data_IF_722203425592
#
_entry.id   IF_722203425592
#
_cell.length_a   1.000
_cell.length_b   1.000
_cell.length_c   1.000
_cell.angle_alpha   90.00
_cell.angle_beta   90.00
_cell.angle_gamma   90.00
#
_symmetry.space_group_name_H-M   'P 1'
#
loop_
_entity.id
_entity.type
_entity.pdbx_description
1 polymer ?
#
# COMPACT_ATOMS: atom_id res chain seq x y z
N UNK A 1 -7.01 -25.18 14.42
CA UNK A 1 -7.65 -23.72 15.02
C UNK A 1 -6.80 -23.31 13.23
N UNK A 2 -7.69 -22.35 13.22
CA UNK A 2 -6.93 -21.23 11.96
C UNK A 2 -7.14 -19.97 12.81
N UNK A 3 -5.43 -19.24 13.08
CA UNK A 3 -5.02 -18.02 13.98
C UNK A 3 -4.56 -17.03 13.18
N UNK A 4 -4.71 -16.06 12.86
CA UNK A 4 -4.28 -15.03 11.87
C UNK A 4 -2.46 -15.20 12.86
N UNK A 5 -1.91 -14.15 12.05
CA UNK A 5 -0.30 -14.35 12.86
C UNK A 5 -0.02 -13.53 14.28
N UNK A 6 0.63 -13.94 15.36
CA UNK A 6 0.30 -13.63 16.59
C UNK A 6 0.66 -11.57 16.66
N UNK A 7 1.84 -11.16 15.63
CA UNK A 7 1.79 -9.95 15.85
C UNK A 7 0.72 -9.42 15.54
N UNK A 8 -0.35 -9.38 14.78
CA UNK A 8 -1.42 -8.86 13.83
C UNK A 8 -2.36 -8.53 15.50
N UNK A 9 -2.75 -9.81 16.17
CA UNK A 9 -3.68 -9.62 17.49
C UNK A 9 -3.64 -8.45 17.81
N UNK A 10 -4.98 -8.61 18.58
CA UNK A 10 -5.72 -7.65 19.00
C UNK A 10 -4.91 -6.39 19.28
N UNK A 11 -5.18 -5.71 17.95
CA UNK A 11 -4.32 -4.59 17.66
C UNK A 11 -5.28 -3.87 16.51
N UNK A 12 -5.10 -2.69 16.20
CA UNK A 12 -6.12 -2.05 15.20
C UNK A 12 -4.68 -1.21 13.94
N UNK A 13 -4.85 -1.50 13.19
CA UNK A 13 -3.92 -1.25 12.06
C UNK A 13 -4.47 -0.55 11.20
N UNK A 14 -3.38 0.26 11.00
CA UNK A 14 -3.41 0.89 9.00
C UNK A 14 -3.52 -0.02 8.17
N UNK A 15 -4.16 -0.04 6.88
CA UNK A 15 -4.16 -0.54 5.88
C UNK A 15 -3.86 0.45 5.07
N UNK A 16 -2.99 0.46 3.74
CA UNK A 16 -2.74 0.88 2.74
C UNK A 16 -4.14 1.31 1.54
N UNK A 17 -4.91 0.35 1.57
CA UNK A 17 -6.44 0.59 0.91
C UNK A 17 -7.26 0.29 1.32
N UNK A 18 -7.72 -0.35 2.32
CA UNK A 18 -8.91 -0.37 2.87
C UNK A 18 -8.78 0.62 4.31
N UNK A 19 -8.23 1.12 4.95
CA UNK A 19 -8.66 2.27 5.63
C UNK A 19 -8.18 1.67 7.28
N UNK A 20 -8.77 1.07 8.17
CA UNK A 20 -8.43 1.08 9.52
C UNK A 20 -8.69 -0.95 9.58
N UNK A 21 -7.61 -1.73 9.68
CA UNK A 21 -8.36 -2.96 9.88
C UNK A 21 -8.45 -3.52 11.45
N UNK A 22 -8.91 -3.88 12.39
CA UNK A 22 -8.71 -4.16 13.37
C UNK A 22 -8.65 -6.04 13.73
N UNK A 23 -7.92 -6.93 14.12
CA UNK A 23 -7.66 -7.83 14.51
C UNK A 23 -7.82 -8.79 15.52
N UNK A 24 -8.68 -9.67 15.98
CA UNK A 24 -8.20 -10.64 17.04
C UNK A 24 -7.54 -11.81 16.56
N UNK A 25 -7.30 -12.62 17.53
CA UNK A 25 -6.44 -14.39 16.97
C UNK A 25 -7.07 -15.03 15.95
N UNK A 26 -8.89 -14.65 15.66
CA UNK A 26 -9.11 -15.37 14.24
C UNK A 26 -10.32 -14.58 13.98
N UNK A 27 -10.18 -13.42 14.05
CA UNK A 27 -11.06 -12.33 12.67
C UNK A 27 -10.26 -11.11 12.85
N UNK A 28 -11.06 -10.62 11.53
CA UNK A 28 -10.27 -9.55 11.05
C UNK A 28 -11.59 -8.82 10.58
N UNK A 29 -11.87 -7.68 11.07
CA UNK A 29 -12.87 -6.34 10.39
C UNK A 29 -11.92 -5.27 9.85
N UNK A 30 -12.93 -4.28 9.05
CA UNK A 30 -13.11 -3.51 8.21
C UNK A 30 -12.12 -3.38 7.16
N UNK A 31 -11.76 -4.91 7.05
CA UNK A 31 -11.38 -4.89 5.39
C UNK A 31 -12.71 -5.06 4.60
N UNK A 32 -13.26 -4.30 3.81
CA UNK A 32 -14.48 -4.49 3.01
C UNK A 32 -14.11 -4.63 1.24
N UNK A 33 -15.53 -5.17 1.30
CA UNK A 33 -15.39 -5.53 -0.45
C UNK A 33 -16.95 -5.70 -0.68
N UNK A 34 -17.45 -5.05 -1.81
CA UNK A 34 -18.37 -5.26 -2.00
C UNK A 34 -18.59 -6.78 -2.91
N UNK A 35 -19.38 -7.73 -2.39
CA UNK A 35 -19.61 -9.24 -3.33
C UNK A 35 -21.07 -8.86 -3.98
N UNK A 36 -20.90 -8.71 -5.17
CA UNK A 36 -22.44 -8.34 -6.25
C UNK A 36 -23.14 -7.12 -5.24
N UNK A 37 -23.85 -6.76 -4.65
CA UNK A 37 -24.38 -5.45 -4.31
C UNK A 37 -24.11 -5.62 -2.62
N UNK A 38 -23.89 -6.49 -1.70
CA UNK A 38 -23.85 -6.88 -0.43
C UNK A 38 -21.92 -6.32 -0.12
N UNK A 39 -22.26 -6.03 0.79
CA UNK A 39 -20.47 -5.36 1.51
C UNK A 39 -20.41 -6.54 2.69
N UNK A 40 -18.98 -6.96 2.01
CA UNK A 40 -18.99 -8.10 3.22
C UNK A 40 -17.26 -7.26 3.79
N UNK A 41 -17.30 -6.93 5.20
CA UNK A 41 -16.35 -6.39 5.96
C UNK A 41 -15.63 -7.38 7.00
N UNK A 42 -16.26 -8.55 7.28
CA UNK A 42 -15.74 -9.75 8.36
C UNK A 42 -15.68 -10.42 8.33
N UNK A 43 -14.30 -10.84 8.73
CA UNK A 43 -13.70 -12.39 8.12
C UNK A 43 -13.27 -12.87 9.78
N UNK A 44 -13.36 -14.42 9.00
CA UNK A 44 -13.08 -15.42 10.22
C UNK A 44 -12.04 -16.01 9.81
N UNK A 45 -10.57 -15.83 10.25
CA UNK A 45 -9.42 -16.85 9.80
C UNK A 45 -10.25 -18.69 9.41
N UNK A 46 -9.91 -19.21 8.16
CA UNK A 46 -10.70 -20.40 8.16
C UNK A 46 -9.63 -21.48 7.75
N UNK A 47 -8.49 -21.34 6.71
CA UNK A 47 -7.62 -22.22 6.52
C UNK A 47 -5.78 -21.17 6.71
N UNK A 48 -5.10 -21.97 7.19
CA UNK A 48 -3.61 -21.50 7.32
C UNK A 48 -2.64 -22.71 7.29
N UNK A 49 -1.29 -21.94 6.38
CA UNK A 49 -0.38 -22.61 6.53
C UNK A 49 1.01 -21.32 6.58
N UNK A 50 2.45 -21.50 6.27
CA UNK A 50 3.48 -20.88 6.95
C UNK A 50 3.25 -20.06 5.93
N UNK A 51 2.99 -19.97 4.90
CA UNK A 51 2.68 -18.82 3.51
C UNK A 51 1.44 -17.94 3.51
N UNK A 52 0.17 -18.65 3.47
CA UNK A 52 -1.53 -17.86 3.44
C UNK A 52 -2.08 -18.37 4.34
N UNK A 53 -2.26 -16.98 4.67
CA UNK A 53 -4.04 -17.09 5.62
C UNK A 53 -5.23 -16.87 4.85
N UNK A 54 -6.02 -17.62 4.52
CA UNK A 54 -7.34 -17.87 4.16
C UNK A 54 -8.49 -17.76 5.42
N UNK A 55 -8.80 -15.85 4.74
CA UNK A 55 -10.38 -15.88 5.71
C UNK A 55 -11.35 -16.01 4.86
N UNK A 56 -12.23 -16.63 5.53
CA UNK A 56 -14.06 -16.41 5.36
C UNK A 56 -14.56 -15.23 5.34
N UNK A 57 -15.53 -14.92 4.69
CA UNK A 57 -16.48 -14.18 4.98
C UNK A 57 -17.45 -14.65 6.50
N UNK A 58 -17.82 -13.77 7.25
CA UNK A 58 -18.19 -14.32 8.52
C UNK A 58 -19.81 -14.49 8.51
N UNK A 59 -20.36 -13.39 7.37
CA UNK A 59 -21.70 -13.51 6.77
C UNK A 59 -21.59 -14.64 5.46
N UNK A 60 -22.62 -14.87 5.16
CA UNK A 60 -23.44 -14.99 3.72
C UNK A 60 -23.28 -14.02 3.41
N UNK A 61 -23.39 -13.86 1.85
CA UNK A 61 -23.75 -12.98 0.91
C UNK A 61 -25.18 -13.86 -0.22
N UNK A 62 -26.18 -13.49 0.39
CA UNK A 62 -27.69 -13.81 -0.58
C UNK A 62 -27.85 -13.16 -2.24
N UNK A 63 -27.67 -13.77 -2.96
CA UNK A 63 -28.19 -13.37 -4.59
C UNK A 63 -28.79 -14.25 -4.92
N UNK A 64 -30.08 -13.89 -5.52
CA UNK A 64 -31.30 -14.62 -6.41
C UNK A 64 -31.54 -15.52 -5.37
N UNK A 65 -31.85 -15.92 -3.64
CA UNK A 65 -32.12 -17.06 -2.99
C UNK A 65 -30.78 -17.90 -3.11
N UNK A 66 -29.81 -17.99 -3.56
CA UNK A 66 -28.29 -18.85 -3.16
C UNK A 66 -27.19 -17.73 -2.56
N UNK A 67 -27.09 -18.32 -1.77
CA UNK A 67 -25.87 -18.14 -0.30
C UNK A 67 -24.35 -17.88 -1.17
N UNK A 68 -23.71 -17.06 -0.84
CA UNK A 68 -22.44 -17.10 -0.93
C UNK A 68 -21.49 -17.19 0.08
N UNK A 69 -20.21 -17.54 -0.17
CA UNK A 69 -18.66 -16.92 0.77
C UNK A 69 -18.21 -16.67 0.01
N UNK A 70 -17.47 -15.32 0.74
CA UNK A 70 -16.34 -14.67 0.07
C UNK A 70 -14.81 -14.95 0.94
N UNK A 71 -13.88 -15.36 -0.15
CA UNK A 71 -12.58 -15.69 0.73
C UNK A 71 -11.53 -14.80 0.50
N UNK A 72 -10.55 -14.44 1.31
CA UNK A 72 -9.43 -13.43 1.01
C UNK A 72 -8.00 -14.80 1.23
N UNK A 73 -7.24 -14.53 0.85
CA UNK A 73 -5.99 -15.49 0.26
C UNK A 73 -4.72 -14.53 0.69
N UNK A 74 -4.24 -14.02 1.74
CA UNK A 74 -3.41 -13.93 1.96
C UNK A 74 -2.33 -13.94 2.24
N UNK A 75 -1.19 -13.43 1.96
CA UNK A 75 0.37 -14.19 1.75
C UNK A 75 1.06 -12.54 2.65
N UNK A 76 1.48 -13.05 3.61
CA UNK A 76 1.69 -11.50 4.67
C UNK A 76 3.32 -11.94 5.27
N UNK A 77 3.34 -11.15 4.85
CA UNK A 77 5.52 -10.86 4.98
C UNK A 77 5.39 -9.92 6.20
N UNK A 78 6.74 -10.43 7.52
CA UNK A 78 6.71 -9.42 8.20
C UNK A 78 7.73 -8.33 7.82
N UNK A 79 7.73 -6.92 7.72
CA UNK A 79 8.77 -5.97 7.73
C UNK A 79 9.50 -5.49 8.86
N UNK A 80 8.51 -5.19 9.89
CA UNK A 80 9.24 -4.81 11.62
C UNK A 80 8.21 -5.56 11.95
N UNK A 81 8.22 -5.69 13.80
CA UNK A 81 7.33 -5.90 14.67
C UNK A 81 5.90 -5.18 14.68
N UNK A 82 6.19 -4.40 13.70
CA UNK A 82 5.17 -2.93 13.63
C UNK A 82 4.14 -2.47 12.57
N UNK A 83 5.28 -3.38 11.61
CA UNK A 83 4.54 -3.43 9.91
C UNK A 83 4.86 -4.64 8.92
N UNK A 84 3.90 -5.12 8.12
CA UNK A 84 3.44 -5.88 7.68
C UNK A 84 3.22 -5.45 6.10
N UNK A 85 3.70 -5.75 5.07
CA UNK A 85 2.79 -6.01 3.77
C UNK A 85 2.47 -7.09 3.43
N UNK A 86 1.56 -7.28 2.23
CA UNK A 86 0.43 -8.74 1.84
C UNK A 86 -0.26 -8.96 0.65
N UNK A 87 0.22 -9.55 0.26
CA UNK A 87 -0.60 -9.80 -1.42
C UNK A 87 -2.07 -10.74 -1.19
N UNK A 88 -3.05 -10.51 -2.02
CA UNK A 88 -3.93 -11.30 -2.28
C UNK A 88 -3.71 -12.36 -3.03
N UNK A 89 -4.05 -13.38 -3.03
CA UNK A 89 -3.42 -13.91 -4.39
C UNK A 89 -4.93 -15.11 -4.62
N UNK A 90 -5.46 -14.36 -5.28
CA UNK A 90 -6.43 -14.83 -6.00
C UNK A 90 -6.40 -13.64 -7.66
N UNK A 91 -7.54 -14.42 -8.64
CA UNK A 91 -7.18 -13.81 -9.92
C UNK A 91 -8.10 -12.46 -8.87
N UNK A 92 -8.38 -11.72 -10.36
CA UNK A 92 -9.77 -10.81 -9.87
C UNK A 92 -11.06 -10.92 -10.25
N UNK A 93 -11.83 -10.79 -9.34
CA UNK A 93 -13.37 -10.96 -9.60
C UNK A 93 -14.57 -9.89 -9.84
N UNK A 94 -14.86 -9.68 -11.02
CA UNK A 94 -15.41 -9.05 -11.48
C UNK A 94 -17.01 -8.77 -10.42
N UNK A 95 -17.67 -9.82 -9.68
CA UNK A 95 -18.45 -9.42 -8.84
C UNK A 95 -17.88 -8.78 -7.31
N UNK A 96 -17.04 -8.79 -7.31
CA UNK A 96 -16.63 -7.64 -6.36
C UNK A 96 -15.42 -6.84 -6.66
N UNK A 97 -16.00 -5.95 -8.09
CA UNK A 97 -15.23 -5.22 -8.38
C UNK A 97 -14.18 -4.86 -9.06
N UNK A 98 -13.62 -5.91 -9.37
CA UNK A 98 -12.14 -6.64 -10.22
C UNK A 98 -11.21 -6.49 -8.62
N UNK A 99 -11.69 -6.86 -7.30
CA UNK A 99 -11.08 -7.51 -6.05
C UNK A 99 -10.48 -8.80 -6.16
N UNK A 100 -9.23 -8.61 -5.52
CA UNK A 100 -8.87 -10.28 -5.28
C UNK A 100 -9.06 -11.01 -4.03
N UNK A 101 -10.66 -11.30 -4.66
CA UNK A 101 -11.15 -12.93 -3.58
C UNK A 101 -11.66 -13.79 -4.22
N UNK A 102 -11.95 -14.75 -3.88
CA UNK A 102 -12.58 -15.85 -4.06
C UNK A 102 -14.21 -15.59 -3.57
N UNK A 103 -15.12 -16.18 -4.36
CA UNK A 103 -16.58 -16.20 -4.21
C UNK A 103 -17.43 -17.49 -4.89
N UNK A 104 -17.54 -18.18 -3.78
CA UNK A 104 -18.32 -19.41 -4.38
C UNK A 104 -19.27 -19.65 -3.67
N UNK A 105 -20.43 -20.45 -3.95
CA UNK A 105 -21.57 -20.83 -3.46
C UNK A 105 -21.50 -21.26 -1.88
N UNK A 106 -22.28 -20.86 -0.79
CA UNK A 106 -22.03 -21.41 0.18
C UNK A 106 -22.55 -23.04 0.58
N UNK A 107 -23.12 -23.87 -0.54
CA UNK A 107 -23.35 -25.09 -0.89
C UNK A 107 -22.00 -25.83 -1.19
N UNK A 108 -21.16 -25.28 -1.34
CA UNK A 108 -19.63 -26.03 -2.19
C UNK A 108 -18.68 -26.15 -1.02
N UNK A 109 -18.23 -26.96 -0.79
CA UNK A 109 -17.36 -26.77 0.58
C UNK A 109 -15.82 -26.86 0.05
N UNK A 110 -15.11 -25.37 0.73
CA UNK A 110 -13.59 -24.97 0.98
C UNK A 110 -12.48 -25.97 1.80
N UNK A 111 -11.93 -26.65 1.14
CA UNK A 111 -11.14 -27.94 2.17
C UNK A 111 -9.62 -27.78 2.18
N UNK A 112 -9.24 -26.95 1.24
CA UNK A 112 -7.92 -26.76 0.95
C UNK A 112 -7.68 -25.39 0.27
N UNK A 113 -6.44 -24.71 0.85
CA UNK A 113 -5.92 -23.70 0.03
C UNK A 113 -5.47 -23.52 -1.13
N UNK A 114 -5.59 -24.76 -1.98
CA UNK A 114 -5.41 -24.87 -3.37
C UNK A 114 -6.12 -24.28 -4.26
N UNK A 115 -7.66 -24.38 -2.98
CA UNK A 115 -8.71 -23.73 -4.28
C UNK A 115 -8.99 -22.48 -4.38
N UNK A 116 -8.32 -21.53 -3.43
CA UNK A 116 -8.40 -20.08 -3.14
C UNK A 116 -7.42 -19.62 -3.14
N UNK A 117 -6.25 -19.96 -3.18
CA UNK A 117 -4.59 -19.29 -2.73
C UNK A 117 -3.84 -19.02 -4.25
N UNK A 118 -4.33 -19.98 -5.10
CA UNK A 118 -3.74 -20.45 -6.50
C UNK A 118 -4.53 -19.72 -7.52
N UNK A 119 -4.13 -18.53 -8.06
CA UNK A 119 -4.48 -17.59 -9.14
C UNK A 119 -3.96 -17.84 -10.31
N UNK A 120 -4.64 -18.08 -11.28
CA UNK A 120 -4.50 -17.81 -13.00
C UNK A 120 -2.89 -16.91 -13.43
N UNK A 121 -3.71 -15.74 -12.41
CA UNK A 121 -2.88 -14.84 -12.80
C UNK A 121 -3.07 -13.53 -11.62
N UNK A 122 -2.07 -14.09 -10.97
CA UNK A 122 -1.60 -13.64 -9.77
C UNK A 122 -1.00 -12.27 -9.45
N UNK A 123 -1.10 -11.44 -8.32
CA UNK A 123 -0.66 -10.03 -8.29
C UNK A 123 0.86 -10.11 -8.26
N UNK A 124 0.56 -9.01 -8.88
CA UNK A 124 2.26 -8.32 -9.84
C UNK A 124 2.94 -7.32 -8.42
N UNK A 125 4.31 -7.56 -8.44
CA UNK A 125 5.16 -6.47 -7.66
C UNK A 125 4.19 -5.30 -6.89
N UNK A 126 3.87 -4.63 -7.79
CA UNK A 126 2.91 -3.09 -6.94
C UNK A 126 1.97 -3.51 -6.46
N UNK A 127 1.51 -4.59 -6.18
CA UNK A 127 -0.57 -4.51 -6.10
C UNK A 127 -0.35 -5.43 -4.34
N UNK A 128 0.78 -5.25 -3.63
CA UNK A 128 1.32 -5.00 -2.53
C UNK A 128 0.31 -4.20 -1.60
N UNK A 129 -0.34 -4.78 -0.04
CA UNK A 129 -0.59 -3.78 1.02
C UNK A 129 -0.02 -3.60 1.58
N UNK A 130 0.21 -2.68 2.89
CA UNK A 130 1.05 -2.14 4.18
C UNK A 130 0.06 -2.31 5.08
N UNK A 131 0.04 -2.74 6.04
CA UNK A 131 -0.18 -2.79 7.30
C UNK A 131 0.44 -2.37 8.42
N UNK A 132 0.69 -1.29 9.04
CA UNK A 132 1.25 -0.57 9.94
C UNK A 132 0.19 -0.56 11.31
N UNK A 133 1.09 -0.96 12.36
CA UNK A 133 -0.10 -0.64 13.61
C UNK A 133 -0.07 0.73 14.17
N UNK A 134 -1.26 0.73 14.57
CA UNK A 134 -1.49 2.20 15.02
C UNK A 134 -1.09 2.14 16.33
N UNK A 135 -0.48 4.06 16.52
CA UNK A 135 0.31 4.14 17.54
C UNK A 135 1.83 3.52 17.61
N UNK A 136 2.08 3.05 16.85
CA UNK A 136 3.69 2.67 16.29
C UNK A 136 4.16 2.83 15.24
N UNK A 137 3.51 4.46 14.43
CA UNK A 137 3.68 4.65 13.55
C UNK A 137 5.63 4.56 12.96
N UNK A 138 5.77 5.58 14.28
CA UNK A 138 7.27 5.75 14.02
C UNK A 138 8.22 4.59 13.83
N UNK A 139 7.27 3.70 14.66
CA UNK A 139 8.76 2.14 14.69
C UNK A 139 8.30 1.03 13.43
N UNK A 140 7.53 2.09 12.68
CA UNK A 140 7.15 0.86 11.39
C UNK A 140 8.29 1.15 10.26
N UNK A 141 9.17 2.29 10.52
CA UNK A 141 10.22 2.74 9.45
C UNK A 141 10.81 2.09 9.01
N UNK A 142 11.44 1.59 8.30
CA UNK A 142 12.23 1.10 7.43
C UNK A 142 13.34 1.69 6.25
N UNK A 143 14.23 1.45 5.55
CA UNK A 143 15.37 2.44 4.96
C UNK A 143 14.34 2.49 3.07
N UNK A 144 14.47 3.86 3.13
CA UNK A 144 14.04 4.78 1.88
C UNK A 144 15.12 3.50 1.02
N UNK A 145 14.52 3.27 -0.37
CA UNK A 145 15.71 2.89 -1.61
C UNK A 145 16.54 3.31 -2.08
N UNK A 146 17.56 2.58 -2.60
CA UNK A 146 19.02 3.63 -2.74
C UNK A 146 18.99 4.62 -3.69
N UNK A 147 18.07 4.71 -4.82
CA UNK A 147 17.80 6.05 -5.57
C UNK A 147 17.04 7.31 -4.81
N UNK A 148 16.80 7.46 -3.59
CA UNK A 148 16.19 7.52 -3.09
C UNK A 148 16.88 8.55 -1.90
N UNK A 149 18.67 7.83 -1.63
CA UNK A 149 19.36 7.89 -0.42
C UNK A 149 20.03 9.36 -0.73
N UNK A 150 19.51 10.48 -0.20
CA UNK A 150 20.13 11.66 -0.94
C UNK A 150 18.93 12.84 -0.38
N UNK A 151 19.99 14.45 -1.08
CA UNK A 151 19.29 15.62 -1.27
C UNK A 151 19.27 15.94 -2.25
N UNK A 152 17.16 16.53 -2.93
CA UNK A 152 17.70 16.49 -4.27
C UNK A 152 16.23 17.90 -4.63
N UNK A 153 17.01 18.53 -5.70
CA UNK A 153 15.56 19.29 -6.13
C UNK A 153 14.86 18.59 -7.29
N UNK A 154 13.55 18.88 -7.07
CA UNK A 154 12.90 18.50 -8.29
C UNK A 154 12.05 19.10 -8.77
N UNK A 155 11.45 18.67 -10.14
CA UNK A 155 10.10 19.22 -10.96
C UNK A 155 8.80 18.12 -10.56
N UNK A 156 7.95 18.95 -10.45
CA UNK A 156 6.66 18.01 -10.33
C UNK A 156 5.90 18.43 -11.18
N UNK A 157 5.39 17.25 -12.01
CA UNK A 157 4.12 17.52 -12.99
C UNK A 157 2.90 16.80 -12.32
N UNK A 158 2.08 17.36 -12.94
CA UNK A 158 0.68 17.34 -12.27
C UNK A 158 0.17 16.44 -12.65
N UNK A 159 0.60 16.08 -13.90
CA UNK A 159 -0.46 15.24 -15.30
C UNK A 159 -1.12 15.94 -16.33
N UNK A 160 -1.13 17.08 -16.07
CA UNK A 160 -1.86 17.87 -16.73
C UNK A 160 -0.79 19.16 -17.69
N UNK A 161 0.42 19.05 -17.62
CA UNK A 161 1.39 19.16 -18.44
C UNK A 161 1.53 20.50 -17.73
N UNK A 162 1.39 20.72 -16.28
CA UNK A 162 1.59 22.26 -15.52
C UNK A 162 3.25 21.70 -14.66
N UNK A 163 3.77 21.80 -14.86
CA UNK A 163 5.25 22.18 -14.02
C UNK A 163 4.99 23.29 -12.77
N UNK A 164 5.79 22.59 -11.72
CA UNK A 164 6.10 23.34 -10.62
C UNK A 164 7.09 22.64 -9.88
N UNK A 165 7.28 23.19 -8.53
CA UNK A 165 9.46 23.28 -8.29
C UNK A 165 10.45 23.35 -9.47
N UNK A 166 10.78 23.72 -9.34
CA UNK A 166 12.15 23.52 -9.16
C UNK A 166 13.66 24.13 -8.76
N UNK A 167 14.25 24.86 -8.79
CA UNK A 167 15.43 25.04 -8.16
C UNK A 167 15.32 25.73 -7.20
N UNK A 168 15.86 25.46 -5.71
CA UNK A 168 15.75 25.74 -4.85
C UNK A 168 14.52 25.17 -4.07
N UNK A 169 13.85 24.33 -4.60
CA UNK A 169 13.42 23.08 -3.71
C UNK A 169 13.93 21.81 -3.07
N UNK A 170 13.39 21.41 -1.98
CA UNK A 170 14.06 20.06 -1.34
C UNK A 170 13.22 19.22 -0.65
N UNK A 171 13.45 17.81 -1.59
CA UNK A 171 13.90 16.43 -1.09
C UNK A 171 14.32 16.11 -0.17
N UNK A 172 14.54 15.66 1.34
CA UNK A 172 15.74 15.59 1.86
C UNK A 172 15.63 14.19 2.25
N UNK A 173 16.60 13.19 2.09
CA UNK A 173 16.26 11.46 3.15
C UNK A 173 18.01 11.05 3.53
N UNK A 174 18.43 12.41 3.06
CA UNK A 174 19.88 12.69 3.73
C UNK A 174 19.98 12.57 5.03
N UNK A 175 19.31 13.54 5.80
CA UNK A 175 19.44 13.70 7.32
C UNK A 175 19.36 12.52 7.92
N UNK A 176 17.72 11.84 7.61
CA UNK A 176 17.42 10.84 8.19
C UNK A 176 17.08 9.83 6.63
N UNK A 177 17.43 8.67 6.78
CA UNK A 177 17.76 7.55 6.05
C UNK A 177 16.44 6.46 6.01
N UNK A 178 15.75 7.05 7.12
CA UNK A 178 14.16 6.18 6.71
C UNK A 178 12.91 7.06 6.93
N UNK A 179 13.31 8.48 6.49
CA UNK A 179 12.32 9.80 6.81
C UNK A 179 12.25 10.83 5.18
N UNK A 180 11.26 11.00 4.47
CA UNK A 180 11.68 11.94 3.60
C UNK A 180 10.91 13.26 4.06
N UNK A 181 11.86 14.37 3.90
CA UNK A 181 11.28 15.74 4.32
C UNK A 181 11.46 16.19 3.28
N UNK A 182 9.99 17.46 2.92
CA UNK A 182 10.12 18.32 1.75
C UNK A 182 9.77 19.64 2.19
N UNK A 183 10.74 20.64 1.55
CA UNK A 183 10.34 21.83 2.19
C UNK A 183 9.52 22.70 1.66
N UNK A 184 8.29 22.89 2.26
CA UNK A 184 7.36 23.67 1.88
C UNK A 184 7.99 25.08 1.80
N UNK A 185 8.34 25.71 2.50
CA UNK A 185 9.18 27.27 2.75
C UNK A 185 9.17 27.43 0.94
N UNK A 186 10.48 26.39 0.33
CA UNK A 186 10.86 26.59 -0.55
C UNK A 186 9.99 26.30 -1.88
N UNK A 187 8.87 25.14 -1.85
CA UNK A 187 7.95 25.04 -2.60
C UNK A 187 6.97 24.53 -2.18
N UNK A 188 5.77 25.35 -2.38
CA UNK A 188 4.73 24.87 -1.40
C UNK A 188 3.53 23.95 -2.13
N UNK A 189 4.11 22.94 -3.16
CA UNK A 189 3.31 21.72 -3.60
C UNK A 189 3.50 20.67 -2.49
N UNK A 190 2.44 20.14 -2.75
CA UNK A 190 2.19 18.95 -1.55
C UNK A 190 2.56 17.67 -2.24
N UNK A 191 3.79 17.18 -1.73
CA UNK A 191 4.43 15.77 -1.91
C UNK A 191 4.31 14.68 -1.09
N UNK A 192 3.66 13.54 -1.63
CA UNK A 192 3.30 12.36 -1.24
C UNK A 192 2.27 12.49 -0.37
N UNK A 193 1.41 13.66 -0.51
CA UNK A 193 -0.28 13.73 0.38
C UNK A 193 0.20 13.85 1.60
N UNK A 194 1.51 14.69 2.37
CA UNK A 194 1.26 15.02 3.40
C UNK A 194 1.04 16.98 3.69
N UNK A 195 0.86 17.00 4.48
CA UNK A 195 0.70 18.14 4.90
C UNK A 195 1.80 18.88 5.50
N UNK A 196 2.50 18.07 6.39
CA UNK A 196 3.23 18.88 7.32
C UNK A 196 4.59 18.49 6.37
N UNK A 197 5.03 18.16 5.20
CA UNK A 197 6.32 17.87 4.68
C UNK A 197 7.11 16.56 5.15
N UNK A 198 6.61 15.68 6.19
CA UNK A 198 7.19 14.58 6.48
C UNK A 198 6.38 13.20 6.35
N UNK A 199 7.34 12.37 5.72
CA UNK A 199 6.70 11.14 5.09
C UNK A 199 7.40 9.73 5.70
N UNK A 200 7.57 8.48 5.90
CA UNK A 200 8.20 7.58 6.88
C UNK A 200 7.89 6.51 5.71
N UNK A 201 9.84 5.93 5.29
CA UNK A 201 9.70 5.28 4.39
C UNK A 201 9.56 3.83 5.23
N UNK A 202 8.43 2.79 4.36
CA UNK A 202 7.57 1.44 5.16
C UNK A 202 8.34 0.32 4.83
N UNK A 203 7.87 -0.03 3.53
CA UNK A 203 7.87 -0.79 2.73
C UNK A 203 8.39 -0.87 1.26
N UNK A 204 9.08 -1.16 0.95
CA UNK A 204 10.22 -1.01 -0.37
C UNK A 204 9.98 -2.52 -1.01
N UNK A 205 9.44 -2.42 -2.04
CA UNK A 205 9.70 -3.79 -3.05
C UNK A 205 10.33 -3.67 -4.51
N UNK A 206 11.06 -4.32 -4.99
CA UNK A 206 11.73 -4.18 -6.47
C UNK A 206 11.24 -5.07 -7.58
N UNK A 207 11.07 -4.20 -8.24
CA UNK A 207 10.67 -5.10 -9.93
C UNK A 207 12.07 -5.09 -10.91
N UNK A 208 12.53 -5.18 -11.26
CA UNK A 208 13.71 -4.71 -12.35
C UNK A 208 14.38 -3.88 -12.05
N UNK A 209 14.09 -2.39 -12.98
CA UNK A 209 14.99 -1.26 -12.13
C UNK A 209 14.36 -0.01 -11.26
N UNK A 210 12.71 -0.98 -10.98
CA UNK A 210 11.79 -0.44 -10.71
C UNK A 210 11.67 -0.19 -9.35
N UNK A 211 11.72 0.25 -8.01
CA UNK A 211 10.93 0.48 -6.88
C UNK A 211 10.04 0.71 -6.95
N UNK A 212 8.92 -0.09 -5.68
CA UNK A 212 7.91 0.70 -5.16
C UNK A 212 8.10 0.60 -3.64
N UNK A 213 7.53 1.80 -3.29
CA UNK A 213 7.65 2.22 -1.92
C UNK A 213 6.23 2.72 -1.29
N UNK A 214 5.84 2.20 -0.57
CA UNK A 214 4.98 2.59 0.65
C UNK A 214 5.62 3.50 1.57
N UNK A 215 4.99 4.91 1.54
CA UNK A 215 5.56 5.80 2.73
C UNK A 215 4.05 6.56 3.12
N UNK A 216 4.41 6.44 4.63
CA UNK A 216 3.42 6.64 5.37
C UNK A 216 3.40 7.92 6.08
N UNK A 217 2.25 8.94 5.87
CA UNK A 217 2.29 10.04 6.41
C UNK A 217 1.80 9.90 7.99
N UNK A 218 3.12 10.78 8.77
CA UNK A 218 2.55 10.20 10.10
C UNK A 218 1.40 11.40 10.65
N UNK A 219 1.40 12.53 10.11
CA UNK A 219 0.79 13.63 10.86
C UNK A 219 -0.76 13.27 10.45
N UNK A 220 -1.46 14.71 9.79
CA UNK A 220 -2.54 15.00 9.48
C UNK A 220 -3.41 14.51 8.34
N UNK A 221 -4.50 13.80 8.28
CA UNK A 221 -5.19 13.41 7.28
C UNK A 221 -6.58 13.66 7.02
N UNK A 222 -7.08 13.92 5.72
CA UNK A 222 -8.59 14.13 5.49
C UNK A 222 -9.34 13.62 4.50
N UNK A 223 -8.13 12.64 3.97
CA UNK A 223 -9.03 11.53 2.92
C UNK A 223 -9.37 12.16 1.85
N UNK A 224 -8.73 14.01 1.46
CA UNK A 224 -8.91 14.16 0.43
C UNK A 224 -7.84 15.00 0.03
N UNK A 225 -6.69 15.85 0.17
CA UNK A 225 -5.85 16.16 0.05
C UNK A 225 -4.58 15.47 0.57
N UNK A 226 -4.47 14.86 1.86
CA UNK A 226 -3.75 14.20 2.70
C UNK A 226 -4.35 12.79 3.00
N UNK A 227 -3.53 11.82 2.62
CA UNK A 227 -3.65 10.54 2.44
C UNK A 227 -2.61 9.99 3.67
N UNK A 228 -3.03 8.97 4.68
CA UNK A 228 -2.16 7.71 5.93
C UNK A 228 -1.16 7.61 4.79
N UNK A 229 -1.42 6.78 3.77
CA UNK A 229 -0.02 6.23 2.96
C UNK A 229 -0.60 6.52 1.23
N UNK A 230 0.79 6.57 0.84
CA UNK A 230 1.27 7.43 -0.40
C UNK A 230 2.05 5.92 -1.42
N UNK A 231 1.89 5.25 -2.20
CA UNK A 231 3.20 4.52 -3.06
C UNK A 231 3.63 5.66 -3.82
N UNK A 232 4.87 5.12 -4.06
CA UNK A 232 5.47 6.24 -5.02
C UNK A 232 6.38 4.78 -5.94
N UNK A 233 6.38 5.06 -7.41
CA UNK A 233 7.11 3.92 -8.27
C UNK A 233 8.07 4.64 -8.47
N UNK A 234 9.88 4.54 -8.19
CA UNK A 234 10.94 5.21 -8.14
C UNK A 234 11.77 4.28 -9.45
N UNK A 235 12.65 5.10 -10.11
CA UNK A 235 13.67 4.29 -10.99
C UNK A 235 14.83 5.90 -11.08
N UNK A 236 15.72 5.01 -11.12
CA UNK A 236 17.59 6.05 -11.56
C UNK A 236 17.60 5.69 -13.03
N UNK A 237 18.07 6.82 -13.59
CA UNK A 237 19.20 6.59 -14.85
C UNK A 237 19.76 7.84 -15.17
N UNK A 238 21.31 7.28 -15.03
CA UNK A 238 22.12 8.04 -14.43
C UNK A 238 22.27 8.43 -13.14
N UNK A 239 22.02 9.77 -12.94
CA UNK A 239 22.24 10.60 -11.69
C UNK A 239 20.46 11.11 -11.94
N UNK A 240 19.81 10.91 -12.68
CA UNK A 240 18.46 11.15 -12.32
C UNK A 240 17.78 10.03 -11.82
N UNK A 241 16.54 10.77 -11.00
CA UNK A 241 15.76 10.22 -10.23
C UNK A 241 14.13 10.31 -11.04
N UNK A 242 13.73 9.18 -10.91
CA UNK A 242 12.10 9.73 -11.70
C UNK A 242 11.25 9.04 -10.48
N UNK A 243 10.73 9.83 -10.49
CA UNK A 243 9.26 9.10 -9.29
C UNK A 243 8.09 9.36 -9.89
N UNK A 244 7.16 8.67 -9.79
CA UNK A 244 5.53 8.91 -9.63
C UNK A 244 4.53 8.81 -8.17
N UNK A 245 3.55 9.67 -8.12
CA UNK A 245 3.25 9.03 -6.99
C UNK A 245 1.62 8.74 -6.65
N UNK A 246 0.94 8.12 -5.98
CA UNK A 246 -0.72 7.39 -6.11
C UNK A 246 -0.97 7.49 -4.28
N UNK A 247 -1.97 8.41 -4.07
CA UNK A 247 -2.66 8.28 -2.49
C UNK A 247 -2.98 6.91 -2.20
N UNK A 248 -2.55 6.21 -1.28
CA UNK A 248 -2.98 4.86 -0.72
C UNK A 248 -2.04 3.94 -1.16
N UNK A 249 -2.36 3.06 -2.51
CA UNK A 249 -1.68 1.93 -2.89
C UNK A 249 -0.99 2.31 -4.47
N UNK A 250 -0.65 1.11 -4.24
CA UNK A 250 0.14 1.36 -6.26
C UNK A 250 -0.89 0.84 -7.09
N UNK A 251 -0.99 1.59 -8.12
CA UNK A 251 -1.04 1.01 -9.29
C UNK A 251 -0.92 -0.27 -10.23
N UNK A 252 -1.66 -0.67 -10.91
CA UNK A 252 -1.31 -1.56 -11.53
C UNK A 252 -0.88 -1.24 -12.60
N UNK A 253 0.49 -1.43 -12.70
CA UNK A 253 1.56 -1.26 -14.12
C UNK A 253 2.35 0.25 -13.96
N UNK A 254 1.77 1.08 -12.42
CA UNK A 254 2.50 2.36 -12.39
C UNK A 254 3.81 2.32 -12.49
N UNK A 255 4.21 3.32 -13.60
CA UNK A 255 5.48 3.32 -13.93
C UNK A 255 6.13 5.16 -13.08
N UNK A 256 7.28 4.79 -12.69
CA UNK A 256 7.94 6.09 -12.57
C UNK A 256 8.11 7.56 -13.06
N UNK A 257 7.44 7.10 -14.62
CA UNK A 257 7.93 8.29 -15.65
C UNK A 257 6.22 8.74 -16.11
N UNK A 258 5.21 7.99 -15.64
CA UNK A 258 3.65 8.22 -16.20
C UNK A 258 2.79 8.19 -14.75
N UNK A 259 2.20 9.75 -14.37
CA UNK A 259 1.61 9.88 -13.36
C UNK A 259 0.28 8.92 -13.24
N UNK A 260 -0.19 8.16 -12.17
CA UNK A 260 -1.20 7.49 -11.90
C UNK A 260 -2.55 7.91 -11.93
N UNK A 261 -3.18 7.51 -11.97
CA UNK A 261 -4.55 7.76 -11.56
C UNK A 261 -4.88 8.69 -10.29
N UNK A 262 -5.19 9.98 -9.87
CA UNK A 262 -5.45 11.02 -8.88
C UNK A 262 -3.81 11.21 -8.31
N UNK A 263 -2.77 11.10 -9.56
CA UNK A 263 -1.44 10.90 -9.12
C UNK A 263 -0.36 12.30 -9.57
N UNK A 264 0.88 12.10 -9.39
CA UNK A 264 1.68 13.01 -10.18
C UNK A 264 3.15 12.19 -10.64
N UNK A 265 4.10 12.98 -11.15
CA UNK A 265 5.68 12.65 -10.95
C UNK A 265 6.17 13.95 -11.14
N UNK A 266 7.56 13.34 -10.79
CA UNK A 266 8.17 14.19 -10.14
C UNK A 266 9.94 13.42 -10.78
N UNK A 267 10.60 14.01 -11.27
CA UNK A 267 12.29 14.37 -11.80
C UNK A 267 13.04 15.67 -10.59
N UNK A 268 13.79 14.04 -9.81
CA UNK A 268 14.84 14.79 -8.47
C UNK A 268 16.11 14.83 -9.54
N UNK A 269 16.88 15.74 -9.26
CA UNK A 269 18.19 15.89 -9.46
C UNK A 269 19.05 16.52 -8.54
N UNK A 270 19.98 15.60 -8.00
CA UNK A 270 20.88 15.79 -7.06
C UNK A 270 21.35 17.12 -6.37
N UNK A 271 21.16 17.39 -5.47
CA UNK A 271 21.37 18.78 -4.70
C UNK A 271 22.43 18.65 -3.87
N UNK A 272 23.34 19.33 -4.73
CA UNK A 272 24.85 19.74 -3.67
C UNK A 272 24.64 21.27 -2.63
N UNK A 273 24.69 21.24 -1.04
CA UNK A 273 24.49 22.30 -0.62
C UNK A 273 26.02 22.88 -0.50
N UNK A 274 25.97 23.65 -1.49
CA UNK A 274 27.96 24.73 -1.25
C UNK A 274 27.67 24.96 -0.23
N UNK A 275 28.79 24.77 0.63
CA UNK A 275 29.15 24.78 1.65
C UNK A 275 29.83 26.46 1.97
N UNK A 276 29.27 27.25 2.23
CA UNK A 276 29.83 28.72 3.15
C UNK A 276 30.06 28.93 3.93
#
# INVERSE_FOLDING_TARGET
>A
SCDYPDGLHSSTWYDSGKGQLTFTTNQMSGWSVPVYSSAVNSWDCFLKNDKYVLSRSSNVVTVFSVDYYAYLCMDVTMVTGHSYYYYLRHDTQQNANDERVYVIEATISVTSLDQACTPTSGPVTEEFHVLIRQGNESNAKSWCPSPLLGSFEYIYDDNMGMTSCGAGSIWDVCTDRTTMTFNYTLCSTVLAFSQEGEVYCTVVLQSGSTYYVSVLNPGSVDGASYYRFTCLSVSLSGSTVYASQRPGECEVGQTPQTAPSGGATMTLTPYCKLSH
#
